data_IF_892110030961
#
_entry.id   IF_892110030961
#
_cell.length_a   1.000
_cell.length_b   1.000
_cell.length_c   1.000
_cell.angle_alpha   90.00
_cell.angle_beta   90.00
_cell.angle_gamma   90.00
#
_symmetry.space_group_name_H-M   'P 1'
#
loop_
_entity.id
_entity.type
_entity.pdbx_description
1 polymer ?
#
# COMPACT_ATOMS: atom_id res chain seq x y z
N UNK A 1 -15.32 -4.10 -0.82
CA UNK A 1 -14.29 -3.98 -1.41
C UNK A 1 -12.97 -4.01 -1.47
N UNK A 2 -12.37 -4.37 -2.71
CA UNK A 2 -10.83 -4.71 -1.90
C UNK A 2 -9.74 -3.44 -2.57
N UNK A 3 -8.63 -2.87 -1.60
CA UNK A 3 -7.78 -1.73 -2.04
C UNK A 3 -6.51 -2.19 -1.85
N UNK A 4 -5.95 -2.13 -3.02
CA UNK A 4 -4.88 -2.40 -3.33
C UNK A 4 -3.36 -1.13 -2.94
N UNK A 5 -2.63 -1.45 -1.72
CA UNK A 5 -2.06 -0.37 -1.35
C UNK A 5 -0.54 -0.54 -2.13
N UNK A 6 0.11 0.09 -3.09
CA UNK A 6 1.20 0.19 -3.29
C UNK A 6 2.46 1.50 -3.53
N UNK A 7 3.29 1.41 -3.72
CA UNK A 7 4.07 2.99 -3.89
C UNK A 7 5.01 2.93 -4.70
N UNK A 8 5.60 3.90 -4.93
CA UNK A 8 6.76 4.16 -6.37
C UNK A 8 7.91 3.65 -5.68
N UNK A 9 8.16 3.71 -4.58
CA UNK A 9 9.41 2.99 -3.82
C UNK A 9 9.20 2.41 -2.52
N UNK A 10 10.15 1.52 -2.14
CA UNK A 10 10.42 1.05 -0.70
C UNK A 10 9.80 2.17 0.30
N UNK A 11 9.68 2.20 1.49
CA UNK A 11 9.64 3.52 2.40
C UNK A 11 8.99 4.71 2.00
N UNK A 12 8.14 4.33 1.23
CA UNK A 12 7.17 5.97 0.78
C UNK A 12 5.95 6.19 2.09
N UNK A 13 5.89 4.62 2.95
CA UNK A 13 4.94 4.84 4.26
C UNK A 13 3.95 4.58 3.59
N UNK A 14 3.60 3.21 3.02
CA UNK A 14 2.57 2.19 2.82
C UNK A 14 1.97 1.68 4.10
N UNK A 15 2.31 1.42 4.98
CA UNK A 15 2.24 1.02 6.52
C UNK A 15 1.11 1.89 7.04
N UNK A 16 2.06 3.48 6.98
CA UNK A 16 1.41 4.30 7.50
C UNK A 16 -0.52 5.18 6.68
N UNK A 17 0.11 4.75 5.65
CA UNK A 17 -1.32 4.72 4.20
C UNK A 17 -2.22 3.45 4.71
N UNK A 18 -1.98 2.37 4.98
CA UNK A 18 -2.21 1.10 5.15
C UNK A 18 -3.06 1.13 6.32
N UNK A 19 -2.98 1.73 7.20
CA UNK A 19 -3.65 2.01 8.83
C UNK A 19 -4.22 2.80 8.61
N UNK A 20 -4.00 4.33 8.19
CA UNK A 20 -5.05 5.24 7.74
C UNK A 20 -6.44 4.96 7.06
N UNK A 21 -6.38 4.04 6.24
CA UNK A 21 -7.06 3.55 5.10
C UNK A 21 -7.81 2.81 6.43
N UNK A 22 -7.19 1.94 7.03
CA UNK A 22 -8.11 0.42 7.64
C UNK A 22 -8.73 1.61 8.82
N UNK A 23 -8.12 2.66 9.46
CA UNK A 23 -8.95 3.44 10.37
C UNK A 23 -10.13 4.15 10.26
N UNK A 24 -9.93 4.72 8.87
CA UNK A 24 -10.93 5.41 7.77
C UNK A 24 -12.01 4.88 7.76
N UNK A 25 -11.89 3.36 7.17
CA UNK A 25 -12.88 2.91 6.59
C UNK A 25 -13.08 1.89 6.87
N UNK A 26 -12.47 1.64 8.50
CA UNK A 26 -12.97 0.74 9.14
C UNK A 26 -13.06 -1.10 8.77
N UNK A 27 -12.15 -0.85 7.78
CA UNK A 27 -11.54 -2.02 6.64
C UNK A 27 -10.81 -2.73 7.36
N UNK A 28 -10.93 -4.39 7.20
CA UNK A 28 -9.62 -5.08 7.77
C UNK A 28 -8.36 -5.04 6.91
N UNK A 29 -7.48 -5.54 7.12
CA UNK A 29 -5.94 -5.02 6.75
C UNK A 29 -5.15 -7.14 6.62
N UNK A 30 -4.64 -6.84 5.28
CA UNK A 30 -4.04 -7.80 5.44
C UNK A 30 -2.41 -7.46 4.34
N UNK A 31 -1.68 -7.93 4.43
CA UNK A 31 -0.22 -8.02 4.05
C UNK A 31 -0.17 -9.57 3.27
N UNK A 32 -0.02 -9.52 2.15
CA UNK A 32 0.08 -11.04 1.77
C UNK A 32 1.36 -11.70 1.80
N UNK A 33 2.24 -10.90 1.69
CA UNK A 33 3.81 -10.91 1.62
C UNK A 33 4.57 -10.49 2.37
N UNK A 34 5.55 -10.86 4.04
CA UNK A 34 6.31 -9.81 4.42
C UNK A 34 7.76 -10.36 4.16
N UNK A 35 8.60 -9.17 4.56
CA UNK A 35 10.20 -9.73 4.27
C UNK A 35 10.51 -8.53 5.37
N UNK A 36 11.63 -9.51 6.14
CA UNK A 36 11.74 -8.89 7.64
C UNK A 36 11.28 -9.37 8.83
N UNK A 37 11.98 -9.54 9.62
CA UNK A 37 11.19 -9.65 10.80
C UNK A 37 10.21 -8.99 11.84
N UNK A 38 10.48 -7.43 11.58
CA UNK A 38 9.38 -6.24 11.97
C UNK A 38 8.31 -6.83 11.14
N UNK A 39 6.74 -7.08 11.56
CA UNK A 39 5.47 -7.38 11.05
C UNK A 39 4.79 -5.92 10.80
N UNK A 40 4.84 -5.90 9.29
CA UNK A 40 3.46 -4.11 9.43
C UNK A 40 2.20 -4.57 9.69
N UNK A 41 1.73 -5.57 9.87
CA UNK A 41 0.50 -6.14 10.51
C UNK A 41 0.28 -5.64 12.07
N UNK A 42 1.76 -6.20 12.41
CA UNK A 42 1.92 -5.72 13.98
C UNK A 42 1.73 -4.34 14.07
N UNK A 43 2.18 -3.41 13.47
CA UNK A 43 2.50 -2.16 13.18
C UNK A 43 1.00 -1.25 12.59
N UNK A 44 0.59 -1.89 11.79
CA UNK A 44 -1.25 -1.32 11.54
C UNK A 44 -1.67 -1.45 12.65
N UNK A 45 -2.21 -2.89 13.58
CA UNK A 45 -2.71 -3.39 14.55
C UNK A 45 -2.25 -2.33 15.72
N UNK A 46 -1.37 -1.46 16.05
CA UNK A 46 -0.72 -0.91 17.01
C UNK A 46 -1.54 0.52 16.74
N UNK A 47 -1.81 0.88 15.54
CA UNK A 47 -1.43 2.37 15.27
C UNK A 47 -3.33 2.46 14.70
N UNK A 48 -4.26 1.60 14.72
CA UNK A 48 -5.12 1.79 14.97
C UNK A 48 -6.03 1.62 16.05
N UNK A 49 -7.11 2.09 16.55
CA UNK A 49 -8.26 2.49 17.83
C UNK A 49 -9.18 2.03 17.38
N UNK A 50 -9.87 1.41 16.27
CA UNK A 50 -11.18 0.80 16.08
C UNK A 50 -11.08 -0.80 16.23
N UNK A 51 -12.61 -0.96 16.93
CA UNK A 51 -12.51 -2.60 17.41
C UNK A 51 -13.28 -3.54 16.16
N UNK A 52 -13.79 -3.02 15.03
CA UNK A 52 -13.95 -3.36 13.78
C UNK A 52 -12.97 -4.01 13.20
N UNK A 53 -11.81 -3.54 12.34
CA UNK A 53 -10.97 -4.23 11.91
C UNK A 53 -10.65 -5.47 11.66
N UNK A 54 -10.28 -6.55 11.19
CA UNK A 54 -9.51 -7.56 11.40
C UNK A 54 -8.52 -7.72 10.71
N UNK A 55 -6.84 -7.92 11.33
CA UNK A 55 -5.81 -7.31 10.65
C UNK A 55 -5.30 -9.71 10.93
N UNK A 56 -4.83 -9.63 9.14
CA UNK A 56 -4.89 -10.61 8.43
C UNK A 56 -3.09 -11.22 8.97
N UNK A 57 -2.84 -12.55 8.94
CA UNK A 57 -1.69 -12.81 9.05
C UNK A 57 -1.23 -13.00 7.35
N UNK A 58 -0.23 -13.16 7.15
CA UNK A 58 0.30 -13.17 5.95
C UNK A 58 0.78 -14.46 5.47
N UNK A 59 0.20 -14.63 3.99
CA UNK A 59 0.59 -16.21 3.40
C UNK A 59 1.99 -16.35 3.20
N UNK A 60 3.05 -15.61 3.07
CA UNK A 60 4.06 -15.76 2.94
C UNK A 60 4.98 -14.90 4.44
N UNK A 61 5.87 -15.05 5.35
CA UNK A 61 6.54 -14.06 6.03
C UNK A 61 7.75 -14.55 6.09
N UNK A 62 8.73 -14.31 5.18
CA UNK A 62 10.20 -14.58 5.34
C UNK A 62 10.51 -13.49 6.68
N UNK A 63 11.87 -14.18 6.95
CA UNK A 63 12.74 -13.49 8.19
C UNK A 63 13.88 -12.98 7.14
N UNK A 64 14.52 -13.25 6.39
CA UNK A 64 15.29 -12.55 5.41
C UNK A 64 14.67 -10.56 5.02
N UNK A 65 15.49 -9.69 5.27
CA UNK A 65 15.02 -8.53 5.27
C UNK A 65 15.31 -8.16 3.72
N UNK A 66 14.61 -8.53 2.88
CA UNK A 66 14.82 -8.69 1.09
C UNK A 66 13.68 -8.39 0.19
N UNK A 67 13.99 -8.15 -1.12
CA UNK A 67 12.66 -8.25 -1.99
C UNK A 67 12.01 -9.77 -2.21
N UNK A 68 10.94 -9.88 -2.41
CA UNK A 68 10.26 -10.99 -1.87
C UNK A 68 10.60 -12.38 -2.46
N UNK A 69 11.27 -12.21 -3.59
CA UNK A 69 12.06 -13.32 -4.95
C UNK A 69 12.92 -13.47 -3.80
N UNK A 70 13.79 -12.73 -3.87
CA UNK A 70 15.07 -12.84 -2.61
C UNK A 70 14.81 -13.65 -1.34
N UNK A 71 14.08 -13.17 -1.16
CA UNK A 71 14.09 -13.69 0.60
C UNK A 71 13.47 -15.13 0.74
N UNK A 72 12.64 -15.53 -0.05
CA UNK A 72 11.93 -16.41 -1.04
C UNK A 72 13.20 -17.46 -1.47
N UNK A 73 13.89 -17.14 -2.07
CA UNK A 73 15.51 -18.06 -2.41
C UNK A 73 15.74 -18.46 -1.29
N UNK A 74 16.56 -17.32 -0.70
CA UNK A 74 16.95 -17.62 0.33
C UNK A 74 17.24 -18.28 1.30
N UNK A 75 15.55 -18.69 1.48
CA UNK A 75 14.72 -19.26 2.64
C UNK A 75 14.37 -20.66 1.67
N UNK A 76 14.71 -21.20 0.56
CA UNK A 76 14.69 -21.87 0.08
C UNK A 76 13.14 -22.58 -0.12
N UNK A 77 11.72 -21.43 -0.25
CA UNK A 77 10.34 -21.08 -0.03
C UNK A 77 10.09 -21.01 -1.71
N UNK A 78 9.37 -21.31 -2.63
CA UNK A 78 8.80 -20.59 -3.72
C UNK A 78 7.59 -20.02 -3.58
N UNK A 79 7.21 -18.79 -3.77
CA UNK A 79 5.94 -17.93 -3.94
C UNK A 79 5.38 -18.23 -4.79
N UNK A 80 4.14 -18.80 -4.60
CA UNK A 80 2.88 -19.71 -5.30
C UNK A 80 1.71 -18.78 -5.28
N UNK A 81 1.39 -17.95 -6.29
CA UNK A 81 0.31 -16.78 -6.21
C UNK A 81 -1.07 -17.71 -6.17
N UNK A 82 -1.16 -18.41 -6.51
CA UNK A 82 -2.48 -19.74 -6.45
C UNK A 82 -2.59 -19.67 -5.21
N UNK A 83 -1.69 -19.96 -4.11
CA UNK A 83 -1.89 -19.90 -2.81
C UNK A 83 -1.71 -19.22 -1.74
N UNK A 84 -1.86 -17.91 -2.53
CA UNK A 84 -2.07 -16.64 -1.96
C UNK A 84 -3.85 -16.32 -1.99
N UNK A 85 -4.23 -16.47 -0.92
CA UNK A 85 -6.02 -16.40 -0.90
C UNK A 85 -6.57 -15.79 -0.23
N UNK A 86 -7.03 -14.38 -0.70
CA UNK A 86 -7.42 -13.96 0.29
C UNK A 86 -8.27 -14.06 1.61
N UNK A 87 -8.27 -13.90 2.53
CA UNK A 87 -8.45 -14.11 3.80
C UNK A 87 -10.36 -14.04 4.38
N UNK A 88 -11.02 -15.12 4.80
CA UNK A 88 -12.20 -14.82 5.04
C UNK A 88 -12.41 -13.48 5.64
N UNK A 89 -12.94 -12.83 5.02
CA UNK A 89 -13.60 -11.08 5.69
C UNK A 89 -15.57 -11.85 5.70
N UNK A 90 -15.63 -10.79 7.03
CA UNK A 90 -17.26 -10.98 7.16
C UNK A 90 -17.88 -9.89 6.49
N UNK A 91 -17.75 -9.56 5.16
CA UNK A 91 -18.23 -8.30 4.38
C UNK A 91 -17.28 -7.10 4.05
N UNK A 92 -16.58 -7.03 5.14
CA UNK A 92 -16.27 -5.89 5.43
C UNK A 92 -14.93 -5.21 3.79
N UNK A 93 -14.66 -4.03 3.88
CA UNK A 93 -13.65 -3.53 2.99
C UNK A 93 -12.40 -4.57 3.16
N UNK A 94 -11.31 -4.58 2.62
CA UNK A 94 -10.00 -5.22 2.96
C UNK A 94 -9.15 -4.31 2.50
N UNK A 95 -7.83 -3.33 2.38
CA UNK A 95 -6.77 -3.14 2.57
C UNK A 95 -5.08 -4.22 2.62
N UNK A 96 -5.29 -4.19 0.87
CA UNK A 96 -4.05 -5.14 1.13
C UNK A 96 -2.44 -4.06 0.89
N UNK A 97 -1.80 -4.71 1.38
CA UNK A 97 -0.56 -3.55 1.54
C UNK A 97 0.45 -4.48 0.82
N UNK A 98 0.74 -4.24 -0.49
CA UNK A 98 1.65 -4.98 -1.51
C UNK A 98 3.30 -4.18 -0.65
N UNK A 99 4.36 -5.10 -0.93
CA UNK A 99 5.78 -5.10 -0.88
C UNK A 99 6.34 -4.32 -1.86
N UNK A 100 6.57 -3.44 -1.12
CA UNK A 100 8.11 -2.34 -2.14
C UNK A 100 6.72 -1.92 -3.52
N UNK A 101 7.39 -1.77 -4.43
CA UNK A 101 7.07 -0.86 -5.42
C UNK A 101 6.10 -1.76 -6.52
N UNK A 102 5.51 -1.17 -7.61
CA UNK A 102 4.53 -2.42 -7.97
C UNK A 102 5.53 -3.60 -9.15
N UNK A 103 6.52 -3.05 -9.77
CA UNK A 103 7.48 -4.46 -10.33
C UNK A 103 8.28 -5.07 -9.63
N UNK A 104 8.24 -4.85 -8.15
CA UNK A 104 8.80 -5.68 -7.54
C UNK A 104 8.62 -7.25 -7.89
N UNK A 105 9.33 -8.41 -7.88
CA UNK A 105 9.50 -9.50 -8.58
C UNK A 105 8.92 -10.65 -7.07
N UNK A 106 8.07 -11.66 -7.40
CA UNK A 106 7.87 -12.39 -6.32
C UNK A 106 8.59 -13.60 -7.23
N UNK A 107 8.36 -13.80 -8.07
CA UNK A 107 9.28 -15.10 -8.54
C UNK A 107 9.37 -14.97 -10.05
N UNK A 108 9.99 -15.78 -10.46
CA UNK A 108 10.49 -15.61 -12.05
C UNK A 108 9.57 -14.83 -12.99
N UNK A 109 8.04 -15.29 -12.97
CA UNK A 109 7.32 -14.91 -13.96
C UNK A 109 6.01 -13.33 -13.09
N UNK A 110 5.54 -13.48 -11.71
CA UNK A 110 5.05 -12.42 -11.66
C UNK A 110 5.59 -11.17 -9.99
N UNK A 111 5.22 -10.45 -10.63
CA UNK A 111 5.31 -9.00 -9.42
C UNK A 111 4.28 -8.86 -8.67
N UNK A 112 4.43 -7.71 -7.85
CA UNK A 112 3.13 -7.27 -6.72
C UNK A 112 2.27 -6.67 -7.16
N UNK A 113 2.50 -5.95 -8.31
CA UNK A 113 0.89 -5.91 -8.72
C UNK A 113 0.32 -6.94 -9.10
N UNK A 114 0.41 -8.23 -9.88
CA UNK A 114 -0.15 -9.05 -10.20
C UNK A 114 -1.17 -9.69 -9.06
N UNK A 115 -0.69 -9.34 -7.73
CA UNK A 115 -1.89 -9.71 -6.57
C UNK A 115 -2.81 -8.78 -7.07
N UNK A 116 -2.36 -7.00 -7.08
CA UNK A 116 -3.91 -6.30 -7.49
C UNK A 116 -4.73 -7.09 -8.68
N UNK A 117 -4.13 -7.34 -9.30
CA UNK A 117 -4.86 -7.97 -10.65
C UNK A 117 -5.83 -9.31 -10.34
N UNK A 118 -5.20 -10.03 -9.07
CA UNK A 118 -5.34 -11.13 -9.06
C UNK A 118 -6.94 -10.97 -8.01
N UNK A 119 -6.71 -10.33 -6.94
CA UNK A 119 -8.16 -9.79 -6.05
C UNK A 119 -9.22 -8.91 -6.84
N UNK A 120 -8.81 -8.37 -7.98
CA UNK A 120 -9.75 -7.26 -7.77
C UNK A 120 -9.53 -6.32 -7.25
N UNK A 121 -8.65 -5.35 -7.18
CA UNK A 121 -8.51 -4.14 -6.27
C UNK A 121 -8.49 -3.11 -6.60
N UNK A 122 -8.77 -2.50 -6.25
CA UNK A 122 -8.48 -0.58 -7.07
C UNK A 122 -7.22 -0.12 -5.98
N UNK A 123 -6.26 0.29 -7.06
CA UNK A 123 -5.15 0.63 -6.40
C UNK A 123 -4.89 2.25 -5.40
N UNK A 124 -4.39 1.85 -4.48
CA UNK A 124 -4.30 3.35 -3.85
C UNK A 124 -2.76 3.51 -3.83
N UNK A 125 -1.99 4.94 -4.46
CA UNK A 125 -0.55 4.67 -5.11
C UNK A 125 -0.01 5.66 -3.77
N UNK A 126 0.92 5.33 -3.46
CA UNK A 126 1.59 6.38 -2.16
C UNK A 126 3.05 6.36 -3.19
N UNK A 127 3.04 8.23 -3.22
CA UNK A 127 4.13 9.11 -3.35
C UNK A 127 5.13 9.58 -2.31
N UNK A 128 5.58 9.86 -1.97
CA UNK A 128 6.73 10.44 -1.67
C UNK A 128 7.61 11.64 -2.41
N UNK A 129 7.72 12.82 -1.74
CA UNK A 129 8.86 14.01 -2.69
C UNK A 129 9.98 13.86 -2.01
N UNK A 130 11.00 13.62 -3.52
CA UNK A 130 12.04 13.51 -3.43
C UNK A 130 12.82 13.96 -4.82
N UNK A 131 13.96 14.13 -5.02
CA UNK A 131 14.84 14.17 -6.46
C UNK A 131 14.67 13.19 -6.95
N UNK A 132 13.44 12.92 -8.35
CA UNK A 132 13.36 12.06 -8.92
C UNK A 132 11.76 11.49 -8.79
N UNK A 133 11.50 11.67 -7.44
CA UNK A 133 9.73 11.18 -7.77
C UNK A 133 9.02 11.56 -8.88
N UNK A 134 8.95 12.86 -9.56
CA UNK A 134 7.94 12.67 -10.46
C UNK A 134 7.99 11.55 -11.48
N UNK A 135 9.78 11.69 -11.94
CA UNK A 135 9.69 10.22 -12.96
C UNK A 135 9.16 8.96 -12.47
N UNK A 136 9.62 8.85 -11.16
CA UNK A 136 9.11 7.20 -10.27
C UNK A 136 7.33 7.15 -10.04
N UNK A 137 6.68 7.70 -10.11
CA UNK A 137 5.44 8.41 -9.65
C UNK A 137 4.86 8.05 -11.27
N UNK A 138 5.02 8.72 -12.19
CA UNK A 138 4.87 8.83 -13.58
C UNK A 138 5.18 7.59 -14.33
N UNK A 139 6.09 6.82 -14.08
CA UNK A 139 6.31 5.38 -14.31
C UNK A 139 6.04 4.22 -13.68
N UNK A 140 5.55 4.63 -12.43
CA UNK A 140 4.59 3.43 -11.69
C UNK A 140 3.07 3.62 -12.44
N UNK A 141 2.60 4.49 -12.47
CA UNK A 141 0.94 5.28 -12.94
C UNK A 141 0.94 4.64 -14.12
N UNK A 142 1.80 4.49 -15.41
CA UNK A 142 1.71 4.13 -16.47
C UNK A 142 1.87 2.61 -16.26
N UNK A 143 2.60 2.32 -15.89
CA UNK A 143 2.68 0.64 -15.65
C UNK A 143 1.44 0.33 -15.20
N UNK A 144 0.62 0.66 -14.26
CA UNK A 144 -0.55 0.38 -13.39
C UNK A 144 -1.27 0.38 -14.75
N UNK A 145 -1.55 1.57 -15.12
CA UNK A 145 -2.78 2.37 -16.53
C UNK A 145 -2.46 0.49 -17.61
N UNK A 146 -1.11 0.85 -18.04
CA UNK A 146 -0.92 -0.03 -18.97
C UNK A 146 -1.36 -1.69 -19.03
N UNK A 147 -1.41 -2.22 -17.81
CA UNK A 147 -2.22 -3.36 -17.07
C UNK A 147 -3.62 -3.38 -17.13
N UNK A 148 -4.24 -2.75 -17.38
CA UNK A 148 -5.79 -2.56 -17.37
C UNK A 148 -6.03 -2.07 -15.76
N UNK A 149 -5.49 -2.00 -14.90
CA UNK A 149 -5.80 -1.57 -13.65
C UNK A 149 -6.04 -0.13 -13.61
N UNK A 150 -7.20 -0.51 -12.76
CA UNK A 150 -7.74 1.03 -11.62
C UNK A 150 -6.85 1.26 -10.49
N UNK A 151 -7.02 3.27 -10.63
CA UNK A 151 -5.88 3.78 -9.59
C UNK A 151 -7.01 4.68 -8.96
N UNK A 152 -7.68 3.96 -7.82
CA UNK A 152 -8.49 4.99 -7.44
C UNK A 152 -8.17 6.59 -6.77
N UNK A 153 -7.08 7.00 -6.49
CA UNK A 153 -6.34 8.12 -6.67
C UNK A 153 -4.87 8.19 -5.60
N UNK A 154 -4.00 8.80 -5.30
CA UNK A 154 -2.80 9.37 -4.87
C UNK A 154 -3.00 9.68 -3.59
N UNK A 155 -2.12 9.49 -2.42
CA UNK A 155 -1.61 10.18 -1.45
C UNK A 155 -0.14 10.24 -1.11
N UNK A 156 0.16 11.29 -1.04
CA UNK A 156 1.25 11.93 -0.81
C UNK A 156 1.59 12.27 0.88
N UNK A 157 2.82 11.23 1.07
CA UNK A 157 3.31 11.29 2.42
C UNK A 157 4.72 11.83 2.43
N UNK A 158 4.84 12.55 3.48
CA UNK A 158 5.99 13.34 3.85
C UNK A 158 6.35 14.72 3.61
N UNK A 159 7.60 15.16 3.22
CA UNK A 159 7.91 16.62 2.94
C UNK A 159 7.32 16.82 2.02
N UNK A 160 6.19 18.29 2.06
CA UNK A 160 5.45 18.99 0.52
C UNK A 160 6.27 19.71 0.00
N UNK A 161 5.67 18.76 -1.00
CA UNK A 161 6.51 20.15 -2.69
C UNK A 161 4.61 19.89 -3.39
N UNK A 162 4.28 21.29 -3.38
CA UNK A 162 3.16 21.61 -4.39
C UNK A 162 3.53 21.61 -5.36
N UNK A 163 4.81 22.49 -6.27
CA UNK A 163 5.15 22.20 -7.52
C UNK A 163 5.27 20.45 -8.36
N UNK A 164 5.83 19.99 -7.40
CA UNK A 164 6.13 18.08 -7.70
C UNK A 164 4.38 17.23 -7.62
N UNK A 165 3.97 17.80 -6.64
CA UNK A 165 2.30 17.31 -6.59
C UNK A 165 1.07 17.58 -7.55
N UNK A 166 1.38 18.81 -7.67
CA UNK A 166 0.55 19.75 -8.57
C UNK A 166 1.10 19.10 -10.39
N UNK A 167 2.12 18.92 -10.80
CA UNK A 167 2.46 18.47 -11.91
C UNK A 167 2.24 17.01 -11.87
N UNK A 168 2.51 16.22 -10.85
CA UNK A 168 1.90 14.79 -10.89
C UNK A 168 0.53 14.79 -11.31
N UNK A 169 -0.36 15.53 -10.42
CA UNK A 169 -2.16 15.06 -10.71
C UNK A 169 -2.24 15.86 -11.65
N UNK A 170 -2.08 16.96 -12.55
CA UNK A 170 -2.36 17.62 -13.81
C UNK A 170 -2.04 16.65 -14.80
N UNK A 171 -0.90 15.97 -14.85
CA UNK A 171 -0.35 14.97 -15.91
C UNK A 171 -0.65 13.78 -15.89
N UNK A 172 -1.19 13.31 -14.82
CA UNK A 172 -1.82 11.49 -14.70
C UNK A 172 -3.17 12.03 -14.46
N UNK A 173 -4.12 12.81 -14.34
CA UNK A 173 -5.55 13.05 -13.95
C UNK A 173 -6.15 12.69 -12.58
N UNK A 174 -5.10 12.18 -11.98
CA UNK A 174 -5.31 11.47 -10.97
C UNK A 174 -5.71 12.69 -9.94
N UNK A 175 -6.97 11.97 -9.26
CA UNK A 175 -7.42 12.42 -7.44
C UNK A 175 -6.27 12.47 -6.84
N UNK A 176 -6.02 13.56 -5.93
CA UNK A 176 -5.58 13.77 -4.73
C UNK A 176 -6.44 13.03 -3.86
N UNK A 177 -6.29 12.03 -2.56
CA UNK A 177 -7.19 11.77 -1.83
C UNK A 177 -6.62 11.62 -0.32
N UNK A 178 -5.29 11.94 -0.54
CA UNK A 178 -5.18 12.70 1.60
C UNK A 178 -3.43 13.26 0.85
N UNK A 179 -2.99 14.18 1.68
CA UNK A 179 -1.84 14.71 1.91
C UNK A 179 -1.17 14.34 3.36
N UNK A 180 -0.51 13.87 3.43
CA UNK A 180 0.27 13.39 4.78
C UNK A 180 1.63 14.47 4.86
N UNK A 181 1.78 15.08 5.86
CA UNK A 181 3.03 15.91 6.36
C UNK A 181 4.11 14.86 6.74
N UNK A 182 5.47 15.52 7.14
CA UNK A 182 6.51 14.92 8.01
C UNK A 182 6.00 14.70 9.19
N UNK A 183 5.36 13.99 9.85
CA UNK A 183 4.89 13.71 11.39
C UNK A 183 6.33 13.49 12.01
N UNK A 184 6.37 13.91 13.38
CA UNK A 184 7.35 14.06 14.16
C UNK A 184 7.75 12.75 14.37
N UNK A 185 6.32 11.57 15.29
CA UNK A 185 6.30 10.41 15.65
C UNK A 185 4.88 10.41 14.95
N UNK A 186 4.83 8.80 14.91
CA UNK A 186 3.58 8.08 13.93
C UNK A 186 3.27 7.02 15.37
N UNK A 187 2.00 7.59 15.79
CA UNK A 187 0.68 7.16 16.49
C UNK A 187 -0.60 7.09 16.77
N UNK A 188 -1.79 6.44 17.12
CA UNK A 188 -2.94 6.02 17.09
C UNK A 188 -3.82 7.75 16.94
N UNK A 189 -2.79 8.81 17.41
CA UNK A 189 -3.33 9.67 17.20
C UNK A 189 -3.24 10.75 16.17
N UNK A 190 -2.17 10.51 15.25
CA UNK A 190 -1.89 10.95 14.12
C UNK A 190 -1.82 10.14 12.81
N UNK A 191 -2.36 8.96 12.91
CA UNK A 191 -3.52 8.04 12.05
C UNK A 191 -4.75 8.46 12.16
N UNK A 192 -5.15 8.79 13.82
CA UNK A 192 -7.11 9.18 13.63
C UNK A 192 -7.32 10.39 12.90
N UNK A 193 -6.29 11.45 13.24
CA UNK A 193 -6.16 12.83 12.42
C UNK A 193 -6.46 12.71 10.96
N UNK A 194 -6.01 11.79 10.01
CA UNK A 194 -5.68 11.62 8.89
C UNK A 194 -6.84 10.48 8.00
N UNK A 195 -7.27 9.87 8.83
CA UNK A 195 -8.30 8.86 8.80
C UNK A 195 -9.57 10.05 8.86
N UNK A 196 -9.60 10.87 9.89
CA UNK A 196 -11.02 11.67 9.65
C UNK A 196 -11.03 12.38 8.26
N UNK A 197 -9.67 13.18 8.13
CA UNK A 197 -9.70 14.19 6.70
C UNK A 197 -9.93 13.21 5.17
N UNK A 198 -9.10 11.58 5.45
CA UNK A 198 -9.61 11.01 4.48
C UNK A 198 -10.84 10.53 4.23
N UNK A 199 -11.64 10.44 5.19
CA UNK A 199 -12.81 9.79 5.40
C UNK A 199 -13.62 10.93 4.81
N UNK A 200 -13.45 11.47 5.00
CA UNK A 200 -14.31 13.05 4.65
C UNK A 200 -14.05 13.95 2.99
N UNK A 201 -12.61 12.97 2.35
CA UNK A 201 -12.58 13.02 0.93
C UNK A 201 -12.88 11.84 0.04
N UNK A 202 -13.12 10.57 0.99
CA UNK A 202 -13.05 9.58 0.21
C UNK A 202 -14.49 9.64 -0.92
N UNK A 203 -15.43 10.07 -0.95
CA UNK A 203 -16.64 9.77 -1.66
C UNK A 203 -16.90 11.30 -2.78
N UNK A 204 -15.98 12.44 -2.61
CA UNK A 204 -16.23 13.39 -2.85
C UNK A 204 -15.17 13.58 -4.30
#
# INVERSE_FOLDING_TARGET
MNYFVTAINTDSGKTLVSAILTQALQADYWKPIQSGLERDADKVKDLINNNHSLIFNESYWFQTPASPHYAAEVENVTIDLDKILIPGNKGNNLVIEGAGGVLVPLNDTHFVIDLAAKFNAEIILVSNNYLGSINHTLLTINEIKRRGLSIKGIIFNGPRNESTEDFILKHSGLKCLLKIDQEKEIDQFVVNKYAIELFNSWEA
#
